data_IF_894480710465
#
_entry.id   IF_894480710465
#
_cell.length_a   1.000
_cell.length_b   1.000
_cell.length_c   1.000
_cell.angle_alpha   90.00
_cell.angle_beta   90.00
_cell.angle_gamma   90.00
#
_symmetry.space_group_name_H-M   'P 1'
#
loop_
_entity.id
_entity.type
_entity.pdbx_description
1 polymer ?
#
# COMPACT_ATOMS: atom_id res chain seq x y z
N UNK A 1 -16.59 -21.12 -6.93
CA UNK A 1 -16.48 -19.95 -6.59
C UNK A 1 -14.90 -19.53 -6.35
N UNK A 2 -13.91 -20.26 -6.29
CA UNK A 2 -12.53 -20.48 -6.44
C UNK A 2 -12.03 -19.51 -7.99
N UNK A 3 -13.16 -20.09 -9.00
CA UNK A 3 -12.46 -19.27 -10.43
C UNK A 3 -13.17 -17.64 -10.15
N UNK A 4 -14.03 -17.50 -9.64
CA UNK A 4 -14.49 -16.23 -9.10
C UNK A 4 -13.55 -15.14 -8.26
N UNK A 5 -13.32 -15.96 -7.31
CA UNK A 5 -11.96 -15.05 -6.54
C UNK A 5 -10.37 -14.68 -7.44
N UNK A 6 -10.62 -15.92 -8.09
CA UNK A 6 -9.25 -15.58 -8.88
C UNK A 6 -9.44 -14.41 -10.31
N UNK A 7 -10.16 -14.19 -10.96
CA UNK A 7 -10.75 -13.50 -11.67
C UNK A 7 -10.59 -11.94 -11.05
N UNK A 8 -11.17 -12.09 -9.66
CA UNK A 8 -11.30 -11.04 -9.42
C UNK A 8 -10.03 -10.26 -9.00
N UNK A 9 -8.93 -11.29 -7.92
CA UNK A 9 -7.72 -10.82 -8.18
C UNK A 9 -7.51 -10.15 -9.30
N UNK A 10 -7.59 -11.12 -10.43
CA UNK A 10 -6.61 -11.26 -11.73
C UNK A 10 -7.14 -9.43 -12.36
N UNK A 11 -7.95 -9.15 -11.99
CA UNK A 11 -8.56 -7.82 -12.49
C UNK A 11 -7.95 -6.85 -11.57
N UNK A 12 -8.17 -6.94 -10.82
CA UNK A 12 -7.79 -6.05 -9.86
C UNK A 12 -6.18 -5.37 -9.85
N UNK A 13 -5.05 -6.77 -9.93
CA UNK A 13 -3.93 -6.20 -10.59
C UNK A 13 -3.36 -5.81 -11.87
N UNK A 14 -4.66 -6.40 -13.11
CA UNK A 14 -4.73 -5.55 -14.51
C UNK A 14 -4.93 -4.41 -14.57
N UNK A 15 -5.80 -3.70 -13.32
CA UNK A 15 -6.44 -2.35 -13.04
C UNK A 15 -5.40 -1.63 -12.52
N UNK A 16 -4.50 -2.12 -11.32
CA UNK A 16 -3.46 -1.57 -10.55
C UNK A 16 -2.44 -1.37 -11.47
N UNK A 17 -1.97 -2.40 -13.07
CA UNK A 17 -1.20 -1.96 -13.76
C UNK A 17 -1.18 -1.16 -14.70
N UNK A 18 -2.05 -0.77 -15.04
CA UNK A 18 -2.53 0.06 -15.94
C UNK A 18 -2.77 1.60 -15.41
N UNK A 19 -3.44 1.74 -14.50
CA UNK A 19 -3.88 2.96 -13.71
C UNK A 19 -2.91 4.19 -13.62
N UNK A 20 -1.55 3.26 -13.65
CA UNK A 20 -0.42 4.31 -13.34
C UNK A 20 0.50 4.81 -14.60
N UNK A 21 0.01 3.91 -15.77
CA UNK A 21 0.61 3.94 -17.11
C UNK A 21 0.55 5.84 -18.02
N UNK A 22 0.22 6.26 -17.13
CA UNK A 22 -0.19 7.83 -17.51
C UNK A 22 0.94 8.77 -17.22
N UNK A 23 1.24 8.23 -15.51
CA UNK A 23 1.43 9.69 -14.56
C UNK A 23 3.10 9.33 -14.93
N UNK A 24 3.86 10.55 -15.37
CA UNK A 24 5.19 11.28 -14.73
C UNK A 24 5.48 10.75 -13.26
N UNK A 25 6.31 9.98 -13.27
CA UNK A 25 7.72 10.13 -11.77
C UNK A 25 8.58 8.58 -11.69
N UNK A 26 9.30 8.76 -11.37
CA UNK A 26 10.55 7.90 -10.61
C UNK A 26 10.88 6.54 -11.60
N UNK A 27 11.97 5.95 -11.35
CA UNK A 27 12.83 5.33 -12.33
C UNK A 27 12.57 3.72 -11.72
N UNK A 28 12.32 3.50 -10.03
CA UNK A 28 11.99 1.97 -9.81
C UNK A 28 9.90 1.58 -10.06
N UNK A 29 9.35 2.82 -9.44
CA UNK A 29 7.45 2.73 -9.96
C UNK A 29 7.78 2.09 -11.13
N UNK A 30 8.26 2.15 -12.74
CA UNK A 30 7.61 1.23 -13.93
C UNK A 30 7.19 -0.03 -13.44
N UNK A 31 8.70 -0.93 -12.90
CA UNK A 31 8.31 -1.82 -12.88
C UNK A 31 7.42 -2.65 -12.06
N UNK A 32 7.34 -2.68 -10.93
CA UNK A 32 6.12 -2.99 -10.30
C UNK A 32 4.51 -2.95 -11.13
N UNK A 33 4.47 -2.15 -11.51
CA UNK A 33 2.99 -1.44 -12.30
C UNK A 33 2.96 -3.08 -13.73
N UNK A 34 4.27 -2.79 -14.34
CA UNK A 34 4.20 -3.90 -15.20
C UNK A 34 4.47 -5.67 -14.83
N UNK A 35 4.90 -5.44 -13.73
CA UNK A 35 4.62 -6.95 -12.92
C UNK A 35 3.02 -6.99 -12.50
N UNK A 36 2.85 -6.59 -11.50
CA UNK A 36 0.89 -6.46 -11.51
C UNK A 36 0.30 -6.37 -12.74
N UNK A 37 0.73 -6.10 -14.22
CA UNK A 37 0.01 -6.00 -15.52
C UNK A 37 0.10 -7.31 -16.02
N UNK A 38 1.69 -7.98 -15.91
CA UNK A 38 2.28 -9.25 -16.56
C UNK A 38 1.59 -10.12 -15.31
N UNK A 39 1.19 -10.33 -14.22
CA UNK A 39 0.83 -11.68 -13.69
C UNK A 39 -0.74 -11.39 -13.57
N UNK A 40 -1.24 -10.58 -13.76
CA UNK A 40 -2.52 -10.23 -13.06
C UNK A 40 -3.30 -10.76 -14.88
N UNK A 41 -2.50 -10.76 -16.11
CA UNK A 41 -2.80 -11.41 -16.98
C UNK A 41 -2.63 -12.65 -17.33
N UNK A 42 -1.71 -13.16 -16.95
CA UNK A 42 -1.13 -15.12 -16.59
C UNK A 42 -2.35 -15.72 -16.24
N UNK A 43 -2.80 -14.58 -14.81
CA UNK A 43 -4.07 -15.64 -14.19
C UNK A 43 -5.27 -15.75 -14.78
N UNK A 44 -5.05 -14.71 -15.27
CA UNK A 44 -6.72 -14.68 -16.67
C UNK A 44 -6.93 -15.40 -17.67
N UNK A 45 -5.66 -15.79 -18.39
CA UNK A 45 -5.43 -16.40 -19.87
C UNK A 45 -5.48 -17.77 -19.03
N UNK A 46 -5.00 -18.39 -17.93
CA UNK A 46 -4.73 -19.89 -17.49
C UNK A 46 -6.11 -20.16 -16.45
N UNK A 47 -7.20 -19.53 -16.57
CA UNK A 47 -8.13 -19.58 -15.93
C UNK A 47 -9.36 -20.40 -17.08
N UNK A 48 -9.82 -21.51 -16.13
CA UNK A 48 -9.66 -23.21 -16.95
C UNK A 48 -10.79 -22.27 -17.97
N UNK A 49 -11.83 -21.53 -17.69
CA UNK A 49 -12.72 -21.22 -18.81
C UNK A 49 -12.06 -20.47 -20.25
N UNK A 50 -11.39 -19.67 -19.64
CA UNK A 50 -10.13 -18.83 -20.85
C UNK A 50 -9.65 -19.37 -21.53
N UNK A 51 -8.70 -20.49 -21.48
CA UNK A 51 -8.13 -21.29 -21.75
C UNK A 51 -8.39 -22.32 -22.67
N UNK A 52 -9.85 -22.81 -22.51
CA UNK A 52 -11.14 -23.88 -23.15
C UNK A 52 -11.37 -22.82 -24.13
N UNK A 53 -12.04 -21.82 -23.84
CA UNK A 53 -12.27 -20.68 -24.97
C UNK A 53 -11.22 -19.87 -25.71
N UNK A 54 -9.99 -20.11 -25.32
CA UNK A 54 -8.41 -19.94 -26.64
C UNK A 54 -8.48 -21.12 -27.24
N UNK A 55 -8.42 -22.42 -26.48
CA UNK A 55 -8.27 -23.80 -27.35
C UNK A 55 -8.94 -23.93 -28.34
N UNK A 56 -10.40 -23.66 -28.38
CA UNK A 56 -11.88 -23.77 -29.33
C UNK A 56 -11.25 -22.94 -30.47
N UNK A 57 -11.02 -21.61 -30.02
CA UNK A 57 -10.95 -20.68 -31.12
C UNK A 57 -10.19 -20.69 -32.02
N UNK A 58 -8.61 -20.66 -31.79
CA UNK A 58 -7.44 -21.08 -32.57
C UNK A 58 -6.72 -22.64 -32.50
N UNK A 59 -7.75 -23.28 -31.89
CA UNK A 59 -7.07 -24.82 -32.53
C UNK A 59 -5.89 -25.38 -32.07
N UNK A 60 -4.75 -24.88 -31.12
CA UNK A 60 -3.55 -25.36 -31.23
C UNK A 60 -3.61 -25.33 -29.38
N UNK A 61 -3.31 -26.81 -29.52
CA UNK A 61 -3.58 -27.42 -27.62
C UNK A 61 -1.81 -26.93 -27.10
N UNK A 62 -2.55 -26.54 -25.93
CA UNK A 62 -1.63 -25.90 -24.74
C UNK A 62 -1.06 -24.40 -25.48
N UNK A 63 -1.88 -23.74 -26.04
CA UNK A 63 -1.64 -22.55 -26.22
C UNK A 63 -1.68 -21.30 -25.26
N UNK A 64 -2.84 -21.66 -24.07
CA UNK A 64 -2.69 -21.08 -23.29
C UNK A 64 -2.22 -20.98 -22.16
N UNK A 65 -0.94 -22.18 -21.81
CA UNK A 65 0.21 -22.69 -21.02
C UNK A 65 0.90 -21.43 -21.75
N UNK A 66 1.45 -22.00 -22.58
CA UNK A 66 2.54 -20.84 -23.11
C UNK A 66 2.33 -19.56 -22.88
N UNK A 67 1.47 -19.09 -23.34
CA UNK A 67 0.45 -17.46 -23.05
C UNK A 67 0.87 -16.81 -21.43
N UNK A 68 0.71 -17.79 -20.43
CA UNK A 68 0.75 -17.63 -19.04
C UNK A 68 2.06 -17.96 -18.97
N UNK A 69 2.84 -18.69 -19.20
CA UNK A 69 4.11 -18.89 -19.39
C UNK A 69 5.11 -17.82 -19.22
N UNK A 70 4.81 -17.42 -20.55
CA UNK A 70 5.80 -16.10 -21.06
C UNK A 70 5.28 -14.77 -20.13
N UNK A 71 3.96 -14.99 -19.41
CA UNK A 71 3.33 -13.42 -18.95
C UNK A 71 3.74 -13.52 -17.46
N UNK A 72 4.09 -14.79 -17.05
CA UNK A 72 4.62 -15.28 -15.09
C UNK A 72 6.18 -14.92 -15.73
N UNK A 73 6.89 -15.59 -16.61
CA UNK A 73 8.26 -14.79 -16.33
C UNK A 73 8.66 -13.46 -17.48
N UNK A 74 8.12 -13.03 -17.66
CA UNK A 74 8.20 -11.08 -17.79
C UNK A 74 7.54 -10.66 -16.74
N UNK A 75 6.62 -11.23 -15.51
CA UNK A 75 6.56 -10.65 -14.28
C UNK A 75 7.57 -11.05 -13.48
N UNK A 76 8.10 -11.72 -13.57
CA UNK A 76 9.58 -12.35 -12.55
C UNK A 76 11.12 -11.32 -13.35
N UNK A 77 11.06 -11.44 -14.56
CA UNK A 77 11.94 -10.47 -15.05
C UNK A 77 11.56 -9.11 -14.58
N UNK A 78 10.47 -8.46 -14.18
CA UNK A 78 10.27 -7.36 -13.89
C UNK A 78 10.95 -7.22 -12.13
N UNK A 79 11.06 -8.12 -11.49
CA UNK A 79 11.37 -9.03 -9.77
C UNK A 79 12.64 -8.53 -10.22
N UNK A 80 13.39 -8.67 -11.02
CA UNK A 80 14.94 -8.66 -11.13
C UNK A 80 15.33 -7.44 -12.10
N UNK A 81 14.81 -6.64 -12.40
CA UNK A 81 14.96 -5.18 -12.79
C UNK A 81 14.75 -4.07 -11.42
N UNK A 82 13.96 -4.95 -10.57
CA UNK A 82 14.27 -4.23 -9.34
C UNK A 82 15.21 -4.78 -8.34
N UNK A 83 15.61 -5.70 -8.65
CA UNK A 83 16.53 -6.26 -7.46
C UNK A 83 18.43 -5.87 -8.27
N UNK A 84 18.17 -6.15 -9.13
CA UNK A 84 19.78 -6.43 -10.03
C UNK A 84 20.19 -4.85 -10.43
N UNK A 85 21.84 -5.02 -10.37
CA UNK A 85 22.54 -3.83 -10.79
C UNK A 85 23.01 -3.23 -12.12
N UNK A 86 22.01 -4.65 -12.88
CA UNK A 86 22.48 -4.07 -14.35
C UNK A 86 21.15 -4.35 -15.05
N UNK A 87 20.42 -3.50 -15.39
CA UNK A 87 19.32 -3.76 -16.26
C UNK A 87 19.32 -4.11 -17.66
N UNK A 88 20.48 -3.92 -18.15
CA UNK A 88 20.90 -4.61 -19.45
C UNK A 88 20.93 -6.23 -19.71
N UNK A 89 21.58 -7.15 -19.00
CA UNK A 89 22.11 -8.14 -18.36
C UNK A 89 20.48 -8.75 -18.12
N UNK A 90 19.63 -7.97 -17.05
CA UNK A 90 18.25 -8.94 -16.76
C UNK A 90 17.33 -8.65 -18.00
N UNK A 91 17.11 -7.53 -18.95
CA UNK A 91 16.49 -7.35 -20.22
C UNK A 91 16.76 -8.93 -21.16
N UNK A 92 18.36 -8.85 -21.65
CA UNK A 92 19.07 -9.56 -22.14
C UNK A 92 18.26 -11.42 -21.89
N UNK A 93 18.71 -11.45 -19.92
CA UNK A 93 18.32 -12.79 -19.46
C UNK A 93 16.96 -13.19 -19.96
N UNK A 94 15.96 -12.30 -19.93
CA UNK A 94 14.44 -11.94 -20.18
C UNK A 94 14.11 -12.54 -21.16
N UNK A 95 14.77 -11.75 -22.52
CA UNK A 95 14.42 -12.04 -23.96
C UNK A 95 15.03 -13.65 -24.08
N UNK A 96 15.89 -13.74 -23.52
CA UNK A 96 16.45 -15.22 -24.09
C UNK A 96 15.56 -16.41 -23.58
N UNK A 97 15.06 -16.21 -22.15
CA UNK A 97 14.34 -16.72 -21.64
C UNK A 97 13.36 -17.08 -22.20
N UNK A 98 12.15 -16.21 -22.69
CA UNK A 98 11.12 -16.12 -23.23
C UNK A 98 11.01 -16.71 -25.14
N UNK A 99 12.22 -16.06 -25.55
CA UNK A 99 12.66 -16.61 -26.95
C UNK A 99 12.99 -18.31 -27.14
N UNK A 100 13.81 -18.64 -25.34
CA UNK A 100 13.85 -20.08 -25.10
C UNK A 100 12.66 -21.04 -24.84
N UNK A 101 11.63 -20.29 -24.01
CA UNK A 101 10.35 -21.15 -23.65
C UNK A 101 9.70 -21.11 -25.09
N UNK A 102 9.57 -20.01 -26.16
CA UNK A 102 8.68 -20.16 -27.35
C UNK A 102 9.26 -21.64 -28.21
N UNK A 103 10.98 -21.72 -28.40
CA UNK A 103 11.34 -22.46 -29.09
C UNK A 103 10.61 -23.64 -28.76
N UNK A 104 11.27 -24.13 -27.34
CA UNK A 104 11.21 -25.75 -26.89
C UNK A 104 10.25 -25.41 -26.70
N UNK A 105 8.59 -25.24 -26.64
CA UNK A 105 7.28 -25.38 -26.47
C UNK A 105 6.65 -25.61 -27.73
N UNK A 106 7.65 -24.81 -29.04
CA UNK A 106 7.28 -25.69 -30.20
C UNK A 106 8.09 -26.68 -30.38
N UNK A 107 9.33 -26.91 -30.08
CA UNK A 107 9.85 -28.27 -30.25
C UNK A 107 9.34 -29.30 -29.62
N UNK A 108 8.33 -29.24 -28.48
CA UNK A 108 8.39 -30.28 -27.76
C UNK A 108 6.72 -31.16 -28.50
N UNK A 109 6.32 -30.18 -29.08
CA UNK A 109 4.96 -31.27 -29.91
C UNK A 109 4.13 -31.82 -29.03
N UNK A 110 3.54 -30.62 -28.37
CA UNK A 110 2.47 -30.97 -27.07
C UNK A 110 1.21 -31.57 -27.72
N UNK A 111 0.70 -32.70 -27.43
CA UNK A 111 -0.59 -33.15 -27.61
C UNK A 111 -1.07 -32.84 -25.88
N UNK A 112 -2.38 -32.38 -25.70
CA UNK A 112 -3.24 -32.19 -24.53
C UNK A 112 -4.43 -32.90 -24.87
N UNK A 113 -4.69 -34.49 -24.10
CA UNK A 113 -6.09 -35.20 -23.92
C UNK A 113 -6.35 -35.68 -22.46
N UNK A 114 -7.31 -35.31 -22.08
CA UNK A 114 -7.66 -35.30 -20.45
C UNK A 114 -7.57 -34.91 -19.98
N UNK A 115 -6.96 -33.70 -19.78
CA UNK A 115 -6.09 -32.66 -18.56
C UNK A 115 -4.65 -32.85 -18.77
N UNK A 116 -4.14 -33.95 -19.18
CA UNK A 116 -2.97 -33.88 -19.47
C UNK A 116 -1.82 -33.45 -20.65
N UNK A 117 -0.82 -33.11 -20.54
CA UNK A 117 0.33 -32.47 -21.47
C UNK A 117 1.05 -33.69 -21.40
N UNK A 118 1.33 -34.63 -23.23
CA UNK A 118 1.98 -35.74 -23.06
C UNK A 118 2.57 -35.21 -24.85
N UNK A 119 3.14 -35.93 -24.62
CA UNK A 119 5.13 -35.79 -25.72
C UNK A 119 5.45 -37.07 -25.97
N UNK A 120 5.45 -37.55 -27.91
CA UNK A 120 6.24 -38.72 -27.92
C UNK A 120 7.73 -38.74 -27.40
N UNK A 121 8.52 -39.68 -27.03
CA UNK A 121 9.29 -40.22 -26.31
C UNK A 121 10.53 -39.42 -26.87
N UNK A 122 10.65 -39.46 -28.50
CA UNK A 122 11.43 -38.36 -29.21
C UNK A 122 11.68 -37.02 -28.81
N UNK A 123 10.40 -36.03 -28.45
CA UNK A 123 10.35 -34.61 -27.79
C UNK A 123 10.63 -34.85 -26.52
N UNK A 124 10.41 -35.82 -25.14
CA UNK A 124 10.62 -35.47 -24.07
C UNK A 124 11.46 -34.55 -23.29
N UNK A 125 13.18 -34.48 -23.96
CA UNK A 125 13.86 -33.59 -23.78
C UNK A 125 13.52 -32.61 -24.07
N UNK A 126 12.71 -31.79 -24.99
CA UNK A 126 12.33 -30.70 -24.88
C UNK A 126 10.79 -29.99 -24.27
N UNK A 127 10.50 -31.14 -23.75
CA UNK A 127 9.33 -30.58 -22.56
C UNK A 127 9.93 -30.66 -21.36
N UNK A 128 11.03 -31.63 -20.94
CA UNK A 128 11.65 -31.21 -20.03
C UNK A 128 12.53 -29.83 -19.63
N UNK A 129 13.21 -29.41 -20.87
CA UNK A 129 13.89 -28.31 -21.52
C UNK A 129 13.14 -27.07 -20.50
N UNK A 130 11.81 -27.50 -21.27
CA UNK A 130 10.94 -26.64 -21.21
C UNK A 130 10.42 -26.09 -19.90
N UNK A 131 10.03 -27.41 -18.63
CA UNK A 131 9.71 -27.63 -17.59
C UNK A 131 10.92 -26.62 -16.55
N UNK A 132 12.23 -27.12 -17.10
CA UNK A 132 13.57 -26.67 -16.11
C UNK A 132 13.52 -25.31 -16.04
N UNK A 133 13.46 -24.45 -17.15
CA UNK A 133 12.96 -22.87 -17.75
C UNK A 133 12.44 -22.82 -16.56
N UNK A 134 10.89 -22.79 -16.83
CA UNK A 134 9.82 -22.04 -16.34
C UNK A 134 10.49 -22.34 -14.57
N UNK A 135 10.82 -23.62 -14.11
CA UNK A 135 11.26 -23.98 -12.48
C UNK A 135 12.36 -22.74 -12.27
N UNK A 136 13.23 -23.31 -13.04
CA UNK A 136 14.31 -22.41 -12.45
C UNK A 136 14.81 -20.80 -12.40
N UNK A 137 14.21 -20.61 -13.64
CA UNK A 137 14.22 -18.75 -13.51
C UNK A 137 13.40 -18.27 -12.89
N UNK A 138 12.24 -18.78 -12.05
CA UNK A 138 11.55 -17.91 -11.34
C UNK A 138 12.46 -18.09 -9.77
N UNK A 139 12.72 -19.25 -9.47
CA UNK A 139 13.55 -19.95 -8.43
C UNK A 139 14.54 -18.73 -7.60
N UNK A 140 15.61 -18.65 -9.09
CA UNK A 140 16.76 -17.53 -9.02
C UNK A 140 16.07 -16.55 -9.07
N UNK A 141 15.18 -15.72 -9.30
CA UNK A 141 14.50 -14.55 -9.07
C UNK A 141 14.46 -14.30 -7.25
N UNK A 142 13.15 -15.43 -7.31
CA UNK A 142 13.18 -15.88 -5.89
C UNK A 142 14.17 -15.68 -4.76
N UNK A 143 15.01 -16.57 -4.98
CA UNK A 143 16.59 -16.28 -3.79
C UNK A 143 17.54 -14.89 -3.78
N UNK A 144 17.18 -14.55 -5.14
CA UNK A 144 17.62 -13.06 -5.48
C UNK A 144 17.00 -12.08 -4.74
N UNK A 145 15.22 -12.12 -4.95
CA UNK A 145 14.76 -11.57 -3.94
C UNK A 145 14.38 -11.74 -2.38
N UNK A 146 14.89 -13.05 -1.48
CA UNK A 146 15.04 -13.26 -0.81
C UNK A 146 16.42 -13.25 0.04
N UNK A 147 17.18 -12.86 -0.57
CA UNK A 147 18.55 -12.21 -0.13
C UNK A 147 18.73 -11.01 0.18
N UNK A 148 18.11 -9.85 -1.09
CA UNK A 148 18.07 -8.56 -0.94
C UNK A 148 17.22 -8.12 -0.19
N UNK A 149 15.91 -9.24 0.36
CA UNK A 149 14.94 -8.35 1.29
C UNK A 149 15.23 -8.99 2.70
N UNK A 150 16.06 -9.79 2.81
CA UNK A 150 17.31 -9.98 4.27
C UNK A 150 18.00 -9.48 4.66
N UNK A 151 18.68 -9.00 3.65
CA UNK A 151 19.78 -8.15 4.03
C UNK A 151 19.41 -6.48 4.03
N UNK A 152 18.32 -5.97 3.23
CA UNK A 152 17.69 -4.70 3.91
C UNK A 152 17.37 -4.94 4.83
N UNK A 153 16.37 -5.92 5.20
CA UNK A 153 15.45 -5.85 6.81
C UNK A 153 16.39 -5.86 7.75
N UNK A 154 17.84 -6.00 7.52
CA UNK A 154 18.56 -5.98 9.25
C UNK A 154 18.82 -4.51 9.01
N UNK A 155 18.98 -3.55 8.18
CA UNK A 155 18.97 -2.26 8.51
C UNK A 155 17.69 -1.44 8.32
N UNK A 156 16.80 -1.75 7.94
CA UNK A 156 15.58 -1.28 8.04
C UNK A 156 14.88 -0.99 9.72
N UNK A 157 14.18 -0.37 9.82
CA UNK A 157 13.41 -0.18 11.27
C UNK A 157 11.94 -0.07 10.89
N UNK A 158 11.46 -0.14 11.99
CA UNK A 158 9.48 -0.39 12.05
C UNK A 158 8.95 -1.04 10.43
N UNK A 159 8.02 -0.50 10.54
CA UNK A 159 7.04 -1.34 9.07
C UNK A 159 7.76 -1.51 7.87
N UNK A 160 8.78 -1.09 7.56
CA UNK A 160 10.03 -1.16 6.30
C UNK A 160 10.19 -2.81 6.26
N UNK A 161 11.08 -2.96 7.57
CA UNK A 161 11.56 -3.73 8.34
C UNK A 161 10.37 -5.04 8.25
N UNK A 162 9.12 -4.89 8.83
CA UNK A 162 7.82 -5.85 8.27
C UNK A 162 7.89 -6.43 7.33
N UNK A 163 7.60 -5.89 6.71
CA UNK A 163 7.46 -5.47 5.44
C UNK A 163 8.43 -6.17 4.27
N UNK A 164 10.08 -5.95 4.60
CA UNK A 164 10.73 -6.90 4.16
C UNK A 164 10.90 -8.19 4.58
N UNK A 165 10.36 -8.53 5.97
CA UNK A 165 10.77 -9.71 6.19
C UNK A 165 9.33 -10.70 5.66
N UNK A 166 8.13 -9.95 5.59
CA UNK A 166 7.10 -10.64 4.89
C UNK A 166 7.72 -10.99 3.44
N UNK A 167 8.10 -10.21 2.65
CA UNK A 167 8.57 -10.08 1.13
C UNK A 167 9.63 -11.85 1.25
N UNK A 168 10.66 -11.64 2.19
CA UNK A 168 11.49 -12.41 2.59
C UNK A 168 10.96 -13.97 2.89
N UNK A 169 9.70 -14.31 3.60
CA UNK A 169 9.03 -15.43 3.71
C UNK A 169 8.44 -15.73 2.70
N UNK A 170 7.97 -14.83 1.65
CA UNK A 170 7.03 -15.07 0.68
C UNK A 170 7.57 -15.20 -0.33
N UNK A 171 8.89 -14.88 -0.58
CA UNK A 171 10.46 -15.74 -1.78
C UNK A 171 10.61 -17.19 -1.11
N UNK A 172 10.57 -17.02 0.18
CA UNK A 172 11.45 -18.38 0.70
C UNK A 172 10.04 -19.41 0.56
N UNK A 173 8.79 -19.33 0.71
CA UNK A 173 7.40 -19.95 0.63
C UNK A 173 7.74 -20.88 -0.80
N UNK A 174 7.93 -19.31 -1.89
CA UNK A 174 7.96 -19.65 -3.29
C UNK A 174 9.05 -20.81 -3.31
N UNK A 175 10.29 -20.55 -2.64
CA UNK A 175 11.42 -21.33 -3.23
C UNK A 175 10.81 -23.05 -3.36
N UNK A 176 10.06 -22.97 -2.05
CA UNK A 176 9.92 -24.33 -1.65
C UNK A 176 8.80 -24.63 -2.58
N UNK A 177 7.75 -24.11 -3.16
CA UNK A 177 6.60 -23.98 -4.16
C UNK A 177 7.38 -24.86 -4.99
N UNK A 178 8.36 -23.99 -5.73
CA UNK A 178 9.50 -24.74 -6.40
C UNK A 178 9.94 -25.52 -6.75
N UNK A 179 10.13 -26.25 -5.64
CA UNK A 179 10.48 -27.58 -5.53
C UNK A 179 9.62 -28.85 -6.03
N UNK A 180 8.50 -28.68 -5.96
CA UNK A 180 7.44 -28.94 -6.86
C UNK A 180 7.37 -29.46 -8.46
N UNK A 181 8.34 -28.17 -9.34
CA UNK A 181 8.66 -28.33 -10.60
C UNK A 181 10.03 -29.18 -10.97
N UNK A 182 10.17 -29.56 -9.49
CA UNK A 182 11.37 -30.57 -10.24
C UNK A 182 10.67 -31.91 -10.42
N UNK A 183 9.71 -32.33 -9.74
CA UNK A 183 9.19 -33.99 -10.12
C UNK A 183 8.41 -33.56 -11.67
N UNK A 184 7.33 -32.31 -11.95
CA UNK A 184 7.22 -32.31 -13.46
C UNK A 184 8.73 -32.52 -13.93
N UNK A 185 9.51 -31.79 -14.43
CA UNK A 185 10.65 -31.90 -14.79
C UNK A 185 11.14 -33.70 -14.64
N UNK A 186 11.24 -34.38 -13.47
CA UNK A 186 11.70 -35.92 -13.74
C UNK A 186 10.49 -36.76 -14.20
N UNK A 187 8.66 -36.12 -14.34
CA UNK A 187 8.00 -37.01 -15.10
C UNK A 187 7.73 -36.70 -16.69
N UNK A 188 8.20 -34.93 -16.75
CA UNK A 188 8.56 -35.03 -18.21
C UNK A 188 9.00 -36.29 -19.35
N UNK A 189 10.80 -36.37 -18.06
CA UNK A 189 11.98 -36.78 -18.75
C UNK A 189 11.37 -38.66 -18.74
N UNK A 190 11.15 -39.13 -17.98
CA UNK A 190 11.00 -40.49 -17.77
C UNK A 190 9.70 -40.94 -18.77
N UNK A 191 8.45 -40.35 -18.60
CA UNK A 191 6.84 -40.85 -19.04
C UNK A 191 6.44 -39.94 -20.00
N UNK A 192 7.40 -38.65 -20.24
CA UNK A 192 6.59 -37.47 -21.37
C UNK A 192 5.45 -36.72 -21.13
N UNK A 193 4.91 -37.41 -19.70
CA UNK A 193 3.97 -36.54 -19.34
C UNK A 193 4.10 -35.43 -18.29
N UNK A 194 3.02 -34.59 -18.57
CA UNK A 194 3.19 -33.24 -17.24
C UNK A 194 1.53 -33.16 -17.10
N UNK A 195 1.29 -33.88 -15.71
CA UNK A 195 0.14 -33.64 -14.73
C UNK A 195 -0.05 -31.68 -14.89
N UNK A 196 -1.72 -31.88 -15.12
CA UNK A 196 -2.06 -30.60 -15.45
C UNK A 196 -2.75 -30.01 -13.83
N UNK A 197 -2.35 -31.21 -12.93
CA UNK A 197 -2.95 -30.59 -11.33
C UNK A 197 -2.19 -30.03 -10.47
N UNK A 198 -2.58 -28.97 -9.96
CA UNK A 198 -2.10 -28.93 -8.73
C UNK A 198 -2.71 -29.31 -7.76
N UNK A 199 -1.59 -30.38 -7.02
CA UNK A 199 -2.95 -31.05 -5.36
C UNK A 199 -2.42 -30.31 -4.61
N UNK A 200 -3.69 -30.31 -3.52
CA UNK A 200 -4.11 -29.38 -2.71
C UNK A 200 -2.31 -28.27 -1.65
N UNK A 201 -1.94 -29.08 -1.53
CA UNK A 201 -0.39 -28.61 -0.96
C UNK A 201 -0.02 -27.79 -1.72
N UNK A 202 0.12 -27.78 -3.24
CA UNK A 202 0.95 -26.88 -4.68
C UNK A 202 0.10 -25.52 -4.13
N UNK A 203 -1.01 -25.73 -4.38
CA UNK A 203 -2.23 -24.46 -3.85
C UNK A 203 -2.03 -23.75 -2.72
N UNK A 204 -1.83 -24.05 -1.70
CA UNK A 204 -1.92 -23.86 -0.33
C UNK A 204 -0.64 -23.10 0.01
N UNK A 205 0.34 -23.80 -0.88
CA UNK A 205 1.68 -23.10 -0.67
C UNK A 205 1.68 -21.61 -1.70
N UNK A 206 1.33 -21.75 -2.94
CA UNK A 206 1.18 -20.67 -3.78
C UNK A 206 0.38 -19.65 -3.11
N UNK A 207 -0.85 -19.95 -2.58
CA UNK A 207 -1.95 -18.77 -1.58
C UNK A 207 -0.81 -18.40 -0.54
N UNK A 208 -0.32 -19.60 -0.09
CA UNK A 208 0.82 -18.48 1.03
C UNK A 208 1.80 -17.77 0.61
N UNK A 209 2.65 -17.82 -0.07
CA UNK A 209 3.64 -17.96 -0.90
C UNK A 209 2.87 -15.96 -1.64
N UNK A 210 2.04 -15.66 -2.45
CA UNK A 210 1.22 -15.03 -2.53
C UNK A 210 0.55 -14.27 -1.38
N UNK A 211 0.13 -14.53 -0.99
CA UNK A 211 -0.63 -14.00 0.46
C UNK A 211 0.95 -13.01 1.15
N UNK A 212 1.41 -13.95 1.59
CA UNK A 212 2.68 -12.80 2.44
C UNK A 212 3.47 -12.14 1.16
N UNK A 213 3.49 -11.78 -0.39
CA UNK A 213 4.27 -11.26 -1.12
C UNK A 213 3.54 -9.68 -1.34
N UNK A 214 2.15 -9.85 -1.56
CA UNK A 214 1.41 -8.82 -1.29
C UNK A 214 1.17 -8.04 0.16
N UNK A 215 1.25 -8.98 0.96
CA UNK A 215 1.22 -8.38 2.50
C UNK A 215 2.64 -7.51 2.71
N UNK A 216 3.70 -8.11 2.24
CA UNK A 216 4.88 -7.79 2.30
C UNK A 216 5.61 -6.27 1.47
N UNK A 217 4.51 -6.44 0.20
CA UNK A 217 4.62 -5.10 -0.94
C UNK A 217 3.49 -3.70 -0.22
N UNK A 218 2.85 -4.32 0.40
CA UNK A 218 1.47 -3.18 0.90
C UNK A 218 1.74 -3.11 2.08
N UNK A 219 2.68 -3.03 2.84
CA UNK A 219 3.44 -2.50 3.98
C UNK A 219 3.47 -0.69 4.16
N UNK A 220 3.94 -0.53 2.66
CA UNK A 220 3.75 0.77 3.16
C UNK A 220 2.80 1.93 2.65
N UNK A 221 1.81 1.35 1.58
CA UNK A 221 -0.03 1.38 1.77
C UNK A 221 -0.35 1.52 3.04
N UNK A 222 -0.38 0.52 3.92
CA UNK A 222 -0.85 0.77 5.30
C UNK A 222 -0.63 1.49 6.35
N UNK A 223 1.01 2.04 5.90
CA UNK A 223 1.19 3.18 7.05
C UNK A 223 0.85 4.51 6.24
N UNK A 224 0.84 4.50 4.84
CA UNK A 224 -0.03 5.75 4.57
C UNK A 224 -1.13 5.54 4.56
N UNK A 225 -2.25 4.35 4.72
CA UNK A 225 -3.60 5.03 4.77
C UNK A 225 -4.02 4.77 6.54
N UNK A 226 -2.79 4.29 7.03
CA UNK A 226 -3.42 4.92 8.92
C UNK A 226 -2.76 6.40 9.19
N UNK A 227 -1.72 6.70 8.53
CA UNK A 227 -1.43 8.08 8.56
C UNK A 227 -2.47 9.06 8.12
N UNK A 228 -3.50 8.71 6.80
CA UNK A 228 -4.42 9.53 6.24
C UNK A 228 -5.63 9.53 7.14
N UNK A 229 -5.92 8.39 7.84
CA UNK A 229 -6.85 8.34 8.95
C UNK A 229 -6.49 8.65 9.93
N UNK A 230 -5.34 9.03 10.23
CA UNK A 230 -5.23 9.57 11.69
C UNK A 230 -5.33 11.26 11.65
N UNK A 231 -4.70 11.92 10.35
CA UNK A 231 -4.72 12.92 9.89
C UNK A 231 -6.21 13.34 9.74
N UNK A 232 -7.18 12.54 8.81
CA UNK A 232 -8.91 12.66 8.57
C UNK A 232 -9.01 12.89 10.36
N UNK A 233 -9.40 11.97 11.05
CA UNK A 233 -9.92 11.93 12.22
C UNK A 233 -9.43 13.43 13.13
N UNK A 234 -7.86 13.68 13.06
CA UNK A 234 -7.43 14.82 13.76
C UNK A 234 -8.15 15.82 13.44
N UNK A 235 -8.10 16.38 11.83
CA UNK A 235 -8.81 17.77 10.91
C UNK A 235 -9.76 17.83 11.59
N UNK A 236 -10.83 16.85 11.67
CA UNK A 236 -12.28 16.63 11.85
C UNK A 236 -12.08 17.25 13.67
N UNK A 237 -11.24 16.66 14.11
CA UNK A 237 -11.39 16.70 15.86
C UNK A 237 -11.17 18.09 15.99
N UNK A 238 -10.35 18.57 15.20
CA UNK A 238 -10.14 19.81 15.23
C UNK A 238 -11.12 21.11 15.25
N UNK A 239 -11.69 20.44 14.43
CA UNK A 239 -13.41 21.57 14.23
C UNK A 239 -13.84 22.39 15.15
N UNK A 240 -14.77 21.99 16.07
CA UNK A 240 -15.00 22.66 17.16
C UNK A 240 -13.98 24.03 17.97
N UNK A 241 -12.91 23.72 18.17
CA UNK A 241 -11.94 24.49 18.48
C UNK A 241 -11.69 26.17 17.57
N UNK A 242 -11.37 25.17 15.87
CA UNK A 242 -10.80 26.28 15.04
C UNK A 242 -12.59 27.40 14.33
N UNK A 243 -13.45 26.84 15.02
CA UNK A 243 -14.93 26.95 14.68
C UNK A 243 -14.78 28.20 16.04
N UNK A 244 -15.49 28.27 16.90
CA UNK A 244 -15.20 28.65 18.19
C UNK A 244 -13.92 29.92 18.20
N UNK A 245 -12.74 29.64 17.50
CA UNK A 245 -11.67 30.75 17.38
C UNK A 245 -12.08 31.75 16.36
N UNK A 246 -12.49 31.17 15.06
CA UNK A 246 -12.68 31.83 13.81
C UNK A 246 -14.45 32.52 14.24
N UNK A 247 -14.80 32.10 14.64
CA UNK A 247 -15.56 33.55 14.99
C UNK A 247 -15.54 34.15 15.92
N UNK A 248 -14.79 34.44 16.83
CA UNK A 248 -14.06 35.16 17.80
C UNK A 248 -13.54 36.50 16.79
N UNK A 249 -12.61 35.67 16.10
CA UNK A 249 -11.58 36.35 15.02
C UNK A 249 -11.46 35.84 13.74
N UNK A 250 -12.00 36.34 12.87
CA UNK A 250 -12.35 36.38 11.47
C UNK A 250 -10.95 36.36 10.56
N UNK A 251 -10.24 36.76 11.13
CA UNK A 251 -8.87 37.27 10.59
C UNK A 251 -7.40 36.07 10.64
N UNK A 252 -7.92 34.82 11.53
CA UNK A 252 -6.92 34.13 11.48
C UNK A 252 -7.11 32.94 10.24
N UNK A 253 -7.87 33.45 9.57
CA UNK A 253 -8.25 32.52 8.02
C UNK A 253 -7.30 32.78 7.36
N UNK A 254 -5.94 31.95 7.15
CA UNK A 254 -4.93 32.52 6.21
C UNK A 254 -5.38 32.31 4.88
N UNK A 255 -6.37 31.61 4.39
CA UNK A 255 -6.85 31.64 2.71
C UNK A 255 -8.51 31.03 2.97
N UNK A 256 -9.20 31.14 2.15
CA UNK A 256 -10.63 30.45 2.00
C UNK A 256 -10.67 29.16 1.68
N UNK A 257 -10.79 28.42 2.55
CA UNK A 257 -10.94 26.36 2.66
C UNK A 257 -11.00 26.14 1.02
N UNK A 258 -10.50 25.39 0.05
CA UNK A 258 -10.93 25.21 -0.93
C UNK A 258 -11.74 24.12 -0.88
N UNK A 259 -13.29 24.23 -0.44
CA UNK A 259 -14.47 23.48 -0.71
C UNK A 259 -14.30 22.76 -1.73
N UNK A 260 -14.21 21.18 -1.24
CA UNK A 260 -14.15 20.17 -2.40
C UNK A 260 -13.94 19.13 -2.26
N UNK A 261 -13.80 18.02 -3.38
CA UNK A 261 -13.17 16.32 -2.83
C UNK A 261 -11.70 16.22 -3.17
N UNK A 262 -11.14 17.50 -3.79
CA UNK A 262 -9.41 17.58 -3.64
C UNK A 262 -9.00 17.88 -2.01
N UNK A 263 -9.59 18.50 -1.06
CA UNK A 263 -9.12 18.31 0.12
C UNK A 263 -8.82 17.48 0.99
N UNK A 264 -9.08 16.48 0.76
CA UNK A 264 -9.18 14.66 1.25
C UNK A 264 -7.79 14.19 0.42
N UNK A 265 -7.60 14.52 -0.55
CA UNK A 265 -6.71 13.97 -1.18
C UNK A 265 -5.48 13.71 -0.15
N UNK A 266 -4.48 11.86 -0.46
CA UNK A 266 -3.60 12.31 0.63
C UNK A 266 -2.75 13.33 1.16
N UNK A 267 -2.15 13.68 -0.06
CA UNK A 267 -1.26 15.26 -0.25
C UNK A 267 -1.86 16.19 0.09
N UNK A 268 -3.11 16.34 0.04
CA UNK A 268 -3.85 18.05 0.15
C UNK A 268 -4.48 17.71 1.71
N UNK A 269 -4.71 16.54 2.41
CA UNK A 269 -4.81 16.64 3.83
C UNK A 269 -4.08 16.97 4.78
N UNK A 270 -2.69 16.40 4.27
CA UNK A 270 -1.72 16.54 5.34
C UNK A 270 -1.28 18.65 5.69
N UNK A 271 -1.56 19.14 4.33
CA UNK A 271 -1.34 20.48 4.47
C UNK A 271 -2.57 20.63 5.12
N UNK A 272 -3.62 20.75 4.87
CA UNK A 272 -5.17 21.43 5.26
C UNK A 272 -4.74 21.05 7.14
N UNK A 273 -4.33 20.04 7.46
CA UNK A 273 -4.39 19.82 8.89
C UNK A 273 -3.54 20.87 9.08
N UNK A 274 -1.77 20.65 8.88
CA UNK A 274 -1.10 22.06 9.75
C UNK A 274 -1.80 23.54 9.34
N UNK A 275 -2.20 23.54 8.34
CA UNK A 275 -2.88 24.68 8.33
C UNK A 275 -3.40 24.81 9.50
N UNK A 276 -4.89 24.23 9.57
CA UNK A 276 -5.81 24.30 10.66
C UNK A 276 -5.14 24.13 12.27
N UNK A 277 -3.71 23.79 12.69
CA UNK A 277 -2.93 23.93 13.54
C UNK A 277 -2.37 25.37 13.94
N UNK A 278 -1.83 25.79 12.66
CA UNK A 278 -1.34 27.60 12.71
C UNK A 278 -2.70 28.28 13.08
N UNK A 279 -3.66 27.88 12.05
CA UNK A 279 -5.00 28.96 12.53
C UNK A 279 -5.62 28.98 13.78
N UNK A 280 -5.31 28.01 14.25
CA UNK A 280 -5.89 27.77 15.77
C UNK A 280 -4.52 28.35 16.42
N UNK A 281 -3.15 28.27 16.55
CA UNK A 281 -2.29 28.59 17.39
C UNK A 281 -2.28 30.99 16.75
N UNK A 282 -2.64 30.53 16.03
CA UNK A 282 -3.24 32.24 15.68
C UNK A 282 -4.28 33.04 16.58
N UNK A 283 -5.18 32.37 16.27
CA UNK A 283 -6.82 32.32 17.51
C UNK A 283 -5.94 32.54 18.57
N UNK A 284 -5.46 31.49 19.09
CA UNK A 284 -5.08 31.37 20.56
C UNK A 284 -4.21 32.34 21.10
N UNK A 285 -2.92 32.89 20.38
CA UNK A 285 -2.35 33.89 20.41
C UNK A 285 -3.39 35.47 20.45
N UNK A 286 -4.45 35.44 19.95
CA UNK A 286 -5.28 35.92 19.85
C UNK A 286 -6.03 36.54 21.18
N UNK A 287 -6.47 35.47 21.98
CA UNK A 287 -7.46 35.32 22.77
C UNK A 287 -6.50 35.27 24.49
N UNK A 288 -5.03 35.52 23.80
CA UNK A 288 -4.13 35.29 25.05
C UNK A 288 -4.37 36.11 26.24
N UNK A 289 -4.51 37.14 25.78
CA UNK A 289 -4.85 38.47 26.63
C UNK A 289 -6.39 39.08 27.36
N UNK A 290 -6.95 37.73 27.33
CA UNK A 290 -8.68 37.22 27.72
C UNK A 290 -8.68 36.38 28.53
N UNK A 291 -7.42 35.11 28.45
CA UNK A 291 -6.98 34.08 29.43
C UNK A 291 -6.62 34.57 30.91
N UNK A 292 -7.34 33.97 32.14
CA UNK A 292 -7.50 34.54 32.84
C UNK A 292 -6.05 33.41 33.93
N UNK A 293 -5.54 33.98 34.27
CA UNK A 293 -4.19 33.28 35.53
C UNK A 293 -3.08 32.46 34.65
N UNK A 294 -2.16 32.52 36.04
CA UNK A 294 -0.75 31.64 35.84
C UNK A 294 -1.13 30.14 35.07
N UNK A 295 -2.45 29.51 35.60
CA UNK A 295 -2.62 27.91 35.11
C UNK A 295 -2.63 28.11 33.43
N UNK A 296 -3.18 29.11 32.67
CA UNK A 296 -3.17 28.63 31.35
C UNK A 296 -1.38 28.32 30.37
N UNK A 297 -0.70 28.90 31.20
CA UNK A 297 0.80 28.34 30.49
C UNK A 297 1.27 26.97 30.59
N UNK A 298 0.38 26.45 31.53
CA UNK A 298 1.48 24.97 32.50
C UNK A 298 0.95 23.97 31.55
N UNK A 299 2.27 23.38 31.07
CA UNK A 299 2.04 22.39 30.14
C UNK A 299 1.19 21.05 30.56
N UNK A 300 1.24 20.48 31.56
CA UNK A 300 0.38 19.41 32.59
C UNK A 300 -0.75 19.75 32.75
N UNK A 301 -1.27 20.61 32.01
CA UNK A 301 -3.00 21.45 32.61
C UNK A 301 -4.10 20.12 31.56
N UNK A 302 -4.72 19.42 32.28
CA UNK A 302 -5.75 18.94 31.39
C UNK A 302 -6.10 19.34 30.13
N UNK A 303 -6.64 18.66 29.27
CA UNK A 303 -7.46 19.44 28.35
C UNK A 303 -8.82 20.09 28.18
N UNK A 304 -9.25 19.49 29.51
CA UNK A 304 -10.45 20.08 29.63
C UNK A 304 -10.78 21.09 30.56
N UNK A 305 -9.35 21.52 31.31
CA UNK A 305 -9.38 22.35 32.06
C UNK A 305 -8.84 23.63 31.21
N UNK A 306 -8.19 23.48 30.17
CA UNK A 306 -7.93 24.18 28.68
C UNK A 306 -8.69 24.65 28.17
N UNK A 307 -9.66 23.46 27.40
CA UNK A 307 -10.58 23.85 27.15
C UNK A 307 -12.15 25.06 28.12
N UNK A 308 -12.03 25.23 29.13
CA UNK A 308 -13.11 25.48 30.15
C UNK A 308 -12.46 27.09 30.07
N UNK A 309 -10.57 26.97 30.63
CA UNK A 309 -10.00 28.53 29.69
C UNK A 309 -10.11 29.22 28.58
N UNK A 310 -10.30 28.63 27.79
CA UNK A 310 -10.60 29.18 26.52
C UNK A 310 -11.73 29.33 26.40
N UNK A 311 -13.01 28.55 26.71
CA UNK A 311 -14.39 29.14 26.12
C UNK A 311 -14.87 30.24 27.16
N UNK A 312 -13.99 30.56 28.79
CA UNK A 312 -14.03 31.63 29.41
C UNK A 312 -13.69 32.78 28.80
N UNK A 313 -12.63 33.27 28.36
CA UNK A 313 -11.76 33.79 27.83
C UNK A 313 -12.58 34.09 26.07
N UNK A 314 -13.38 33.11 25.30
CA UNK A 314 -14.28 33.84 24.52
C UNK A 314 -15.12 34.02 24.90
N UNK A 315 -15.99 34.17 25.74
CA UNK A 315 -17.32 34.34 26.29
C UNK A 315 -16.89 35.82 27.01
N UNK A 316 -15.50 36.60 27.55
CA UNK A 316 -15.68 37.67 27.70
C UNK A 316 -14.91 38.02 26.48
N UNK A 317 -14.46 37.88 25.77
CA UNK A 317 -14.18 38.20 24.11
C UNK A 317 -15.18 38.70 23.27
N UNK A 318 -16.09 37.70 23.62
CA UNK A 318 -17.66 38.56 23.04
C UNK A 318 -18.68 39.57 23.81
N UNK A 319 -18.79 39.81 24.88
CA UNK A 319 -18.92 40.52 26.13
C UNK A 319 -18.37 42.01 25.81
N UNK A 320 -17.57 42.12 24.94
CA UNK A 320 -16.55 43.28 24.50
C UNK A 320 -15.44 43.71 26.33
N UNK A 321 -15.30 42.78 27.05
CA UNK A 321 -14.51 42.91 28.51
C UNK A 321 -12.76 43.40 27.78
N UNK A 322 -12.51 44.39 28.55
CA UNK A 322 -11.36 44.79 28.37
C UNK A 322 -9.84 43.65 28.72
N UNK A 323 -9.52 43.86 27.61
CA UNK A 323 -8.11 42.73 27.73
C UNK A 323 -7.46 43.22 29.46
N UNK A 324 -7.02 41.90 29.92
CA UNK A 324 -6.37 42.16 30.94
C UNK A 324 -4.71 42.83 30.27
N UNK A 325 -4.07 43.82 31.25
CA UNK A 325 -2.95 44.27 31.61
C UNK A 325 -1.84 43.21 30.84
N UNK A 326 -1.32 43.43 29.96
CA UNK A 326 0.01 42.39 29.57
C UNK A 326 1.06 42.29 30.31
N UNK A 327 1.61 43.29 31.32
CA UNK A 327 2.38 43.33 31.99
C UNK A 327 2.33 42.51 33.84
N UNK A 328 1.50 41.62 33.92
CA UNK A 328 0.94 40.59 35.12
C UNK A 328 1.77 39.00 34.50
N UNK A 329 2.96 39.10 34.72
CA UNK A 329 3.69 38.40 35.04
C UNK A 329 3.64 36.84 33.28
N UNK A 330 3.65 37.15 32.11
CA UNK A 330 3.91 36.45 31.02
C UNK A 330 4.91 35.47 31.55
N UNK A 331 3.99 33.65 31.60
CA UNK A 331 5.00 33.10 31.26
C UNK A 331 5.04 32.92 29.55
N UNK A 332 6.55 32.79 29.32
CA UNK A 332 6.62 32.18 27.76
C UNK A 332 5.92 31.04 27.81
N UNK A 333 5.26 30.50 26.50
CA UNK A 333 5.18 30.12 25.80
C UNK A 333 6.73 29.21 25.31
N UNK A 334 7.60 28.60 26.30
CA UNK A 334 8.71 28.03 25.28
C UNK A 334 7.92 27.25 24.24
N UNK A 335 8.61 27.53 23.52
CA UNK A 335 8.17 26.73 22.06
C UNK A 335 8.98 25.65 22.10
N UNK A 336 7.69 24.43 22.80
CA UNK A 336 8.51 23.25 23.58
C UNK A 336 7.62 22.39 22.09
N UNK A 337 8.29 22.04 21.47
CA UNK A 337 8.98 20.98 20.58
C UNK A 337 7.60 21.07 19.51
N UNK A 338 8.31 22.18 18.57
CA UNK A 338 7.56 21.48 16.98
C UNK A 338 6.29 22.15 16.64
N UNK A 339 5.87 23.33 16.50
CA UNK A 339 5.20 23.75 15.91
C UNK A 339 4.34 22.59 14.41
N UNK A 340 3.50 22.40 14.28
CA UNK A 340 2.97 21.51 13.60
C UNK A 340 3.74 19.90 13.41
N UNK A 341 3.82 19.26 15.17
CA UNK A 341 3.97 18.20 15.11
C UNK A 341 2.54 17.07 14.91
N UNK A 342 2.93 15.88 14.81
CA UNK A 342 1.91 15.18 14.93
C UNK A 342 1.04 14.96 16.63
N UNK A 343 2.03 15.29 17.25
CA UNK A 343 2.20 15.09 19.17
C UNK A 343 0.79 16.54 18.99
N UNK A 344 1.35 17.77 18.84
CA UNK A 344 0.66 19.08 19.41
C UNK A 344 -0.74 18.84 18.52
N UNK A 345 -0.72 18.20 17.36
CA UNK A 345 -2.09 18.23 16.68
C UNK A 345 -3.12 17.52 17.53
N UNK A 346 -2.60 16.42 17.93
CA UNK A 346 -2.94 15.33 19.62
C UNK A 346 -3.62 15.84 20.33
N UNK A 347 -2.91 17.10 20.80
CA UNK A 347 -3.23 17.64 22.01
C UNK A 347 -4.24 18.81 21.85
N UNK A 348 -4.08 19.95 20.74
CA UNK A 348 -5.16 20.72 20.54
C UNK A 348 -6.36 19.61 20.04
N UNK A 349 -6.60 18.13 19.48
CA UNK A 349 -7.62 17.41 19.67
C UNK A 349 -8.40 17.27 20.15
N UNK A 350 -7.33 17.25 21.68
CA UNK A 350 -8.02 16.78 22.72
C UNK A 350 -9.30 17.64 23.27
N UNK A 351 -8.11 18.85 23.43
CA UNK A 351 -9.04 20.27 24.10
C UNK A 351 -10.07 20.51 23.13
N UNK A 352 -9.77 20.18 21.72
CA UNK A 352 -11.23 20.75 20.68
C UNK A 352 -12.30 19.87 20.93
N UNK A 353 -11.95 18.45 21.62
CA UNK A 353 -13.18 17.61 22.08
C UNK A 353 -13.88 17.88 23.43
N UNK A 354 -13.11 17.71 24.13
CA UNK A 354 -13.60 18.45 25.46
C UNK A 354 -14.06 20.72 25.60
N UNK A 355 -14.24 20.99 24.47
CA UNK A 355 -14.32 22.54 24.66
C UNK A 355 -15.48 21.62 23.37
N UNK A 356 -16.05 21.11 22.87
CA UNK A 356 -17.18 20.83 22.32
C UNK A 356 -18.04 20.24 23.61
N UNK A 357 -17.58 19.09 24.25
CA UNK A 357 -18.50 18.64 25.83
C UNK A 357 -19.03 19.64 26.34
N UNK A 358 -17.72 20.61 26.89
CA UNK A 358 -18.23 21.65 27.21
C UNK A 358 -19.55 22.76 27.16
N UNK A 359 -19.47 23.16 25.52
CA UNK A 359 -20.28 23.41 25.09
C UNK A 359 -21.72 22.89 25.06
N UNK A 360 -21.79 21.33 24.49
CA UNK A 360 -22.86 20.85 24.57
C UNK A 360 -23.22 20.83 26.04
N UNK A 361 -22.68 20.16 27.29
CA UNK A 361 -23.24 20.21 28.23
C UNK A 361 -23.89 21.69 28.93
N UNK A 362 -23.43 23.00 28.72
CA UNK A 362 -24.06 24.41 28.46
C UNK A 362 -25.24 24.53 27.71
N UNK A 363 -25.63 23.87 26.69
CA UNK A 363 -26.34 23.80 26.28
C UNK A 363 -27.76 22.51 26.87
N UNK A 364 -28.11 22.20 27.95
CA UNK A 364 -28.85 21.44 28.36
C UNK A 364 -30.19 21.86 28.27
N UNK A 365 -30.91 20.77 27.57
CA UNK A 365 -31.92 21.83 27.24
C UNK A 365 -32.82 21.99 28.32
N UNK A 366 -33.19 23.11 28.90
CA UNK A 366 -34.12 23.48 29.81
C UNK A 366 -34.95 24.69 28.89
N UNK A 367 -35.59 24.06 27.77
CA UNK A 367 -37.24 24.69 27.67
C UNK A 367 -37.78 23.46 26.58
N UNK A 368 -38.24 22.45 27.61
CA UNK A 368 -39.85 22.15 26.41
C UNK A 368 -40.78 22.16 27.57
#
# INVERSE_FOLDING_TARGET
>A
MADVLQCLAALALCAFGLYRWGGRQNTAQPHVHRFAFCLGAALIVLTPAAALAVEEVVGLPGLPTLAGDLLRMAAVACIGLMTGRSAQRQLIAAGLTLVALVLLFSAADIQHAAGELFVDARHRPYLAAYNTAITLYPAWHAAVLCRAALHRSRRATGALRVGLRLLCCGAAAGLVWTAWGVDDIRLALLTGRQTDGEDAVSSILGMLCAGLLIAGGSTAAWVALRHWWWSYRTYRALGPLWSALHHAFPEIALLQPRRGPGELAPGALGLALYRRVIEIHDGLLLLRPHLAGPEAADPDITATTRAASILAALDRTALGQPAHDPDIGLPSITPGNGIGTDAEAGQLAAVSRALAQLTAAGRSPASV
#
